data_IF_110082379192
#
_entry.id   IF_110082379192
#
_cell.length_a   1.000
_cell.length_b   1.000
_cell.length_c   1.000
_cell.angle_alpha   90.00
_cell.angle_beta   90.00
_cell.angle_gamma   90.00
#
_symmetry.space_group_name_H-M   'P 1'
#
loop_
_entity.id
_entity.type
_entity.pdbx_description
1 polymer ?
#
# COMPACT_ATOMS: atom_id res chain seq x y z
N UNK A 1 -10.40 -9.00 -12.90
CA UNK A 1 -10.70 -7.60 -13.78
C UNK A 1 -9.88 -6.65 -13.58
N UNK A 2 -9.42 -5.63 -14.54
CA UNK A 2 -8.73 -4.16 -14.15
C UNK A 2 -9.54 -3.24 -14.34
N UNK A 3 -9.86 -2.32 -13.56
CA UNK A 3 -10.67 -1.00 -13.67
C UNK A 3 -9.68 -0.15 -13.49
N UNK A 4 -8.96 0.82 -14.85
CA UNK A 4 -8.40 1.66 -14.62
C UNK A 4 -8.75 3.07 -14.63
N UNK A 5 -9.15 4.34 -13.68
CA UNK A 5 -9.52 5.24 -14.39
C UNK A 5 -8.48 6.65 -13.85
N UNK A 6 -8.34 7.86 -15.23
CA UNK A 6 -7.57 8.79 -14.99
C UNK A 6 -8.76 10.17 -14.85
N UNK A 7 -9.05 10.15 -13.71
CA UNK A 7 -9.96 11.42 -13.43
C UNK A 7 -9.38 11.95 -11.52
N UNK A 8 -10.28 12.40 -10.92
CA UNK A 8 -9.95 13.07 -9.44
C UNK A 8 -10.37 11.87 -8.72
N UNK A 9 -9.81 11.48 -7.72
CA UNK A 9 -10.04 9.80 -7.07
C UNK A 9 -11.59 10.20 -6.25
N UNK A 10 -11.78 11.13 -5.83
CA UNK A 10 -13.07 11.76 -4.74
C UNK A 10 -14.17 11.87 -5.59
N UNK A 11 -14.01 12.13 -7.22
CA UNK A 11 -15.06 11.93 -8.09
C UNK A 11 -15.50 10.56 -8.57
N UNK A 12 -14.38 9.83 -8.50
CA UNK A 12 -14.01 8.15 -8.68
C UNK A 12 -14.94 7.11 -7.56
N UNK A 13 -14.45 7.77 -6.41
CA UNK A 13 -14.63 7.01 -5.37
C UNK A 13 -16.23 7.15 -5.04
N UNK A 14 -16.87 8.40 -5.19
CA UNK A 14 -18.63 8.98 -5.18
C UNK A 14 -19.12 7.66 -6.66
N UNK A 15 -18.78 8.22 -7.67
CA UNK A 15 -19.56 6.97 -8.83
C UNK A 15 -19.60 5.30 -8.12
N UNK A 16 -18.23 5.44 -7.75
CA UNK A 16 -18.01 3.29 -7.15
C UNK A 16 -18.67 3.45 -5.84
N UNK A 17 -19.01 4.17 -5.29
CA UNK A 17 -19.90 4.27 -4.45
C UNK A 17 -21.74 4.37 -4.72
N UNK A 18 -21.81 4.72 -5.63
CA UNK A 18 -23.36 5.07 -5.84
C UNK A 18 -23.46 3.80 -7.14
N UNK A 19 -22.51 3.11 -7.13
CA UNK A 19 -23.14 2.09 -8.15
C UNK A 19 -22.91 0.43 -7.57
N UNK A 20 -23.17 0.80 -6.26
CA UNK A 20 -22.54 0.06 -4.60
C UNK A 20 -21.66 -0.90 -5.06
N UNK A 21 -20.62 -0.36 -5.48
CA UNK A 21 -19.48 -1.37 -5.91
C UNK A 21 -18.83 -1.80 -4.26
N UNK A 22 -18.23 -3.09 -4.23
CA UNK A 22 -17.84 -3.39 -3.16
C UNK A 22 -16.20 -4.04 -3.57
N UNK A 23 -15.54 -3.62 -2.81
CA UNK A 23 -13.79 -4.36 -2.40
C UNK A 23 -13.29 -4.67 -1.18
N UNK A 24 -12.31 -5.91 -1.61
CA UNK A 24 -12.07 -6.68 -0.88
C UNK A 24 -11.00 -5.84 -0.03
N UNK A 25 -9.95 -4.98 -0.40
CA UNK A 25 -9.00 -4.81 -0.06
C UNK A 25 -8.79 -3.20 -0.60
N UNK A 26 -8.35 -2.37 0.26
CA UNK A 26 -8.03 -0.73 -0.06
C UNK A 26 -6.33 -0.98 0.21
N UNK A 27 -5.53 -0.57 -0.43
CA UNK A 27 -4.06 -0.47 -0.74
C UNK A 27 -3.54 0.44 -1.16
N UNK A 28 -3.31 1.67 -0.30
CA UNK A 28 -3.28 3.19 -1.28
C UNK A 28 -1.85 3.70 -0.81
N UNK A 29 -1.16 4.19 -1.19
CA UNK A 29 -0.24 5.65 -0.78
C UNK A 29 -0.64 6.95 -1.28
N UNK A 30 -1.48 7.50 -0.75
CA UNK A 30 -1.79 8.61 -0.93
C UNK A 30 -0.71 10.28 -0.29
N UNK A 31 -1.45 11.26 -1.58
CA UNK A 31 -0.37 12.57 -0.73
C UNK A 31 -0.49 12.71 0.62
N UNK A 32 0.79 13.09 1.14
CA UNK A 32 1.29 13.16 2.53
C UNK A 32 0.99 14.78 2.82
N UNK A 33 0.84 15.54 2.66
CA UNK A 33 0.50 16.99 2.82
C UNK A 33 2.48 17.33 2.95
N UNK A 34 2.96 16.98 2.76
CA UNK A 34 4.33 17.56 3.11
C UNK A 34 5.01 18.55 1.89
N UNK A 35 4.31 18.98 1.08
CA UNK A 35 4.84 20.04 0.05
C UNK A 35 5.71 18.95 -0.37
N UNK A 36 6.20 18.43 -1.26
CA UNK A 36 6.66 17.54 -1.82
C UNK A 36 7.13 17.71 -3.36
N UNK A 37 5.58 18.12 -3.61
CA UNK A 37 5.38 18.20 -4.73
C UNK A 37 4.02 19.24 -5.20
N UNK A 38 3.46 19.35 -6.66
CA UNK A 38 2.19 20.06 -6.55
C UNK A 38 0.72 18.95 -5.75
N UNK A 39 0.84 17.89 -6.27
CA UNK A 39 -0.07 17.01 -5.97
C UNK A 39 -0.38 16.46 -4.91
N UNK A 40 0.82 16.52 -3.69
CA UNK A 40 0.70 16.90 -2.57
C UNK A 40 0.57 17.77 -1.88
N UNK A 41 -0.28 18.74 -2.06
CA UNK A 41 -1.03 19.75 -1.32
C UNK A 41 -2.17 19.47 -1.24
N UNK A 42 -3.28 20.11 0.03
CA UNK A 42 -4.44 19.82 0.15
C UNK A 42 -4.83 18.59 -0.33
N UNK A 43 -4.88 17.58 -0.06
CA UNK A 43 -5.33 16.37 -0.14
C UNK A 43 -6.15 15.98 1.20
N UNK A 44 -7.18 15.77 0.84
CA UNK A 44 -8.65 15.44 2.23
C UNK A 44 -8.44 14.40 2.37
N UNK A 45 -7.46 13.72 3.17
CA UNK A 45 -7.23 12.42 3.39
C UNK A 45 -8.61 11.95 4.82
N UNK A 46 -9.40 12.63 5.33
CA UNK A 46 -10.35 12.19 6.12
C UNK A 46 -11.87 12.14 4.93
N UNK A 47 -11.51 12.63 3.80
CA UNK A 47 -12.79 12.36 2.69
C UNK A 47 -12.49 11.12 2.16
N UNK A 48 -11.44 10.98 1.91
CA UNK A 48 -10.98 9.55 0.83
C UNK A 48 -11.68 8.76 1.83
N UNK A 49 -10.94 8.61 3.39
CA UNK A 49 -11.17 7.42 4.54
C UNK A 49 -12.49 7.33 4.18
N UNK A 50 -13.28 8.45 4.62
CA UNK A 50 -15.13 8.34 4.39
C UNK A 50 -15.84 7.79 3.12
N UNK A 51 -15.32 7.87 2.04
CA UNK A 51 -15.67 7.02 0.78
C UNK A 51 -15.42 6.25 0.70
N UNK A 52 -13.92 5.54 1.11
CA UNK A 52 -13.69 4.37 1.23
C UNK A 52 -13.86 3.40 2.16
N UNK A 53 -14.25 3.43 3.43
CA UNK A 53 -14.98 2.89 4.25
C UNK A 53 -16.97 2.31 3.62
N UNK A 54 -17.47 2.75 2.80
CA UNK A 54 -18.29 2.54 2.21
C UNK A 54 -18.11 1.52 1.28
N UNK A 55 -17.39 1.49 0.31
CA UNK A 55 -16.87 0.55 -0.65
C UNK A 55 -16.32 -0.39 -0.43
N UNK A 56 -15.72 -0.46 1.36
CA UNK A 56 -14.81 -1.49 1.78
C UNK A 56 -16.19 -3.57 1.84
N UNK A 57 -15.85 -3.80 1.81
CA UNK A 57 -16.81 -5.39 2.59
C UNK A 57 -16.37 -5.43 3.63
N UNK A 58 -17.82 -6.16 4.76
CA UNK A 58 -16.96 -6.10 5.86
C UNK A 58 -16.16 -7.07 5.93
N UNK A 59 -15.43 -7.17 6.64
CA UNK A 59 -14.30 -7.75 6.95
C UNK A 59 -12.94 -7.14 6.67
N UNK A 60 -13.05 -6.91 5.17
CA UNK A 60 -12.42 -6.29 4.02
C UNK A 60 -11.42 -5.41 5.02
N UNK A 61 -10.06 -5.45 4.37
CA UNK A 61 -8.67 -5.05 4.93
C UNK A 61 -8.40 -3.06 4.57
N UNK A 62 -7.99 -2.64 5.74
CA UNK A 62 -7.82 -1.24 4.81
C UNK A 62 -6.04 -1.08 5.23
N UNK A 63 -5.34 -0.43 4.10
CA UNK A 63 -4.06 -0.79 4.09
C UNK A 63 -3.66 1.04 3.50
N UNK A 64 -3.05 1.99 4.80
CA UNK A 64 -2.41 2.97 4.28
C UNK A 64 -1.43 3.15 4.44
N UNK A 65 -0.84 3.74 3.59
CA UNK A 65 0.95 4.35 3.72
C UNK A 65 0.45 5.86 4.58
N UNK A 66 1.32 6.29 5.11
CA UNK A 66 1.69 7.67 5.40
C UNK A 66 2.81 8.04 5.94
N UNK A 67 3.52 9.30 5.73
CA UNK A 67 4.35 9.87 6.71
C UNK A 67 4.54 10.15 7.82
N UNK A 68 5.24 9.89 8.45
CA UNK A 68 5.74 10.14 9.79
C UNK A 68 4.95 11.22 10.65
N UNK A 69 5.19 12.56 9.91
CA UNK A 69 4.54 13.98 10.01
C UNK A 69 2.85 13.37 10.63
N UNK A 70 2.38 13.15 9.61
CA UNK A 70 0.76 13.05 9.21
C UNK A 70 -0.06 12.02 10.14
N UNK A 71 1.01 11.06 10.19
CA UNK A 71 0.38 9.25 10.55
C UNK A 71 -0.29 8.98 11.86
N UNK A 72 -0.22 10.38 12.74
CA UNK A 72 -1.23 9.99 14.03
C UNK A 72 -2.35 11.32 13.30
N UNK A 73 -2.79 12.02 13.15
CA UNK A 73 -3.87 12.76 12.42
C UNK A 73 -5.02 11.98 11.78
N UNK A 74 -4.23 11.05 10.78
CA UNK A 74 -4.35 10.31 9.89
C UNK A 74 -4.71 8.78 10.33
N UNK A 75 -4.57 8.32 11.38
CA UNK A 75 -4.56 7.61 12.52
C UNK A 75 -6.09 7.76 13.48
N UNK A 76 -6.07 8.69 13.91
CA UNK A 76 -6.99 9.35 14.24
C UNK A 76 -8.41 9.00 13.53
N UNK A 77 -8.72 9.68 12.48
CA UNK A 77 -9.60 9.76 11.37
C UNK A 77 -9.64 7.89 10.81
N UNK A 78 -8.85 7.24 11.23
CA UNK A 78 -9.45 5.34 10.82
C UNK A 78 -10.20 5.37 12.27
N UNK A 79 -9.18 5.57 13.54
CA UNK A 79 -9.70 4.67 14.46
C UNK A 79 -11.49 5.44 15.00
N UNK A 80 -11.97 6.30 14.17
CA UNK A 80 -13.58 6.66 14.15
C UNK A 80 -14.34 5.90 13.47
N UNK A 81 -13.58 4.71 12.35
CA UNK A 81 -14.33 4.25 11.46
C UNK A 81 -14.32 2.61 11.79
N UNK A 82 -12.90 2.13 11.89
CA UNK A 82 -12.78 0.40 11.67
C UNK A 82 -11.91 1.06 13.00
N UNK A 83 -11.27 -0.79 13.42
CA UNK A 83 -10.70 -0.90 14.75
C UNK A 83 -9.20 -1.14 13.63
N UNK A 84 -8.21 -0.99 14.80
CA UNK A 84 -6.67 -1.24 14.17
C UNK A 84 -6.40 -2.50 14.32
N UNK A 85 -5.73 -2.95 13.48
CA UNK A 85 -4.74 -4.31 13.22
C UNK A 85 -3.80 -4.56 13.77
N UNK A 86 -3.07 -3.51 13.25
CA UNK A 86 -1.36 -3.22 13.19
C UNK A 86 -1.30 -2.02 12.84
N UNK A 87 0.20 -1.85 13.56
CA UNK A 87 0.58 -0.37 12.33
C UNK A 87 2.14 -0.96 12.36
N UNK A 88 2.31 -0.96 10.96
CA UNK A 88 3.75 -1.90 10.55
C UNK A 88 4.61 -0.23 10.13
N UNK A 89 5.85 -0.87 10.24
CA UNK A 89 6.77 0.03 9.77
C UNK A 89 7.68 -0.38 8.63
N UNK A 90 7.63 0.12 7.58
CA UNK A 90 8.55 -0.34 6.10
C UNK A 90 10.03 0.37 6.54
N UNK A 91 10.79 0.29 7.37
CA UNK A 91 11.99 0.65 7.48
C UNK A 91 13.16 0.85 5.54
N UNK A 92 13.04 2.02 5.51
CA UNK A 92 14.20 1.69 4.50
C UNK A 92 15.31 1.58 4.17
N UNK A 93 15.72 1.22 5.62
CA UNK A 93 17.38 1.23 5.46
C UNK A 93 18.17 2.35 5.16
N UNK A 94 17.63 3.08 3.84
CA UNK A 94 18.31 4.50 3.77
C UNK A 94 17.54 5.87 3.99
N UNK A 95 17.33 6.67 4.80
CA UNK A 95 17.26 7.99 4.98
C UNK A 95 17.75 8.71 4.10
N UNK A 96 17.06 9.87 3.75
CA UNK A 96 17.71 10.82 3.51
C UNK A 96 18.28 11.60 4.51
N UNK A 97 19.53 12.36 4.63
CA UNK A 97 20.33 13.04 5.47
C UNK A 97 19.76 14.08 6.20
N UNK A 98 19.83 14.60 7.53
CA UNK A 98 18.67 15.55 7.93
C UNK A 98 20.22 16.09 8.89
N UNK A 99 20.43 17.54 8.81
CA UNK A 99 21.14 18.92 9.12
C UNK A 99 21.50 18.80 10.51
N UNK A 100 19.85 19.21 10.74
CA UNK A 100 19.54 18.90 12.32
C UNK A 100 18.57 18.19 12.95
N UNK A 101 18.54 16.72 12.34
CA UNK A 101 17.93 15.91 13.37
C UNK A 101 18.17 14.57 12.71
N UNK A 102 18.09 13.68 13.36
CA UNK A 102 18.06 11.80 12.81
C UNK A 102 17.70 11.50 11.14
N UNK A 103 17.89 11.03 10.96
CA UNK A 103 17.72 10.47 9.40
C UNK A 103 16.40 9.92 10.07
N UNK A 104 15.45 9.97 8.42
CA UNK A 104 14.01 9.33 8.63
C UNK A 104 14.09 8.22 7.88
N UNK A 105 14.43 7.10 8.15
CA UNK A 105 14.21 5.84 7.42
C UNK A 105 12.80 4.81 7.14
N UNK A 106 12.22 5.20 7.78
CA UNK A 106 10.85 4.77 8.18
C UNK A 106 9.65 5.20 7.29
N UNK A 107 9.06 4.59 6.79
CA UNK A 107 7.31 4.71 6.13
C UNK A 107 6.16 3.95 7.13
N UNK A 108 5.08 4.64 7.74
CA UNK A 108 4.07 4.14 8.74
C UNK A 108 2.83 3.41 7.06
N UNK A 109 2.72 2.08 7.98
CA UNK A 109 1.51 1.20 7.18
C UNK A 109 0.80 1.25 8.53
N UNK A 110 -0.40 2.11 7.96
CA UNK A 110 -1.58 1.60 8.95
C UNK A 110 -2.87 0.42 8.18
N UNK A 111 -2.54 -0.46 8.97
CA UNK A 111 -3.49 -1.67 8.52
C UNK A 111 -4.66 -1.98 9.51
N UNK A 112 -6.24 -1.51 9.29
CA UNK A 112 -7.24 -1.29 9.41
C UNK A 112 -8.04 -2.70 8.83
N UNK A 113 -8.95 -2.67 9.66
CA UNK A 113 -10.25 -3.92 8.87
C UNK A 113 -11.61 -3.23 9.14
N UNK A 114 -12.62 -3.50 8.50
CA UNK A 114 -13.99 -2.88 8.66
C UNK A 114 -14.70 -4.35 8.61
N UNK A 115 -14.55 -4.81 10.52
CA UNK A 115 -14.53 -5.77 11.30
C UNK A 115 -14.10 -6.40 11.95
N UNK A 116 -14.03 -8.13 12.89
CA UNK A 116 -13.18 -8.06 13.42
C UNK A 116 -12.17 -9.40 13.20
N UNK A 117 -12.53 -10.07 11.68
CA UNK A 117 -12.00 -10.91 11.23
C UNK A 117 -11.11 -10.58 9.76
N UNK A 118 -9.99 -10.29 9.90
CA UNK A 118 -9.14 -9.68 8.20
C UNK A 118 -8.70 -10.85 7.85
N UNK A 119 -8.84 -10.83 6.79
CA UNK A 119 -8.10 -11.52 5.86
C UNK A 119 -6.45 -11.44 6.06
N UNK A 120 -5.89 -12.68 6.56
CA UNK A 120 -4.13 -12.66 6.88
C UNK A 120 -3.71 -13.90 6.55
N UNK A 121 -3.02 -13.65 5.31
CA UNK A 121 -2.38 -14.92 5.18
C UNK A 121 -1.20 -15.18 5.68
N UNK A 122 -0.71 -16.05 6.81
CA UNK A 122 0.91 -15.75 7.09
C UNK A 122 1.80 -16.29 6.41
N UNK A 123 2.85 -15.22 6.42
CA UNK A 123 3.98 -15.42 5.37
C UNK A 123 5.17 -15.29 6.33
N UNK A 124 6.37 -16.27 6.14
CA UNK A 124 7.48 -16.03 6.11
C UNK A 124 8.35 -14.68 6.03
N UNK A 125 9.04 -14.17 7.03
CA UNK A 125 9.90 -13.10 6.19
C UNK A 125 11.11 -13.44 5.50
N UNK A 126 11.80 -12.51 4.78
CA UNK A 126 13.02 -13.09 4.30
C UNK A 126 14.38 -13.06 4.80
N UNK A 127 14.17 -13.21 6.76
CA UNK A 127 15.18 -12.97 7.30
C UNK A 127 15.27 -14.16 7.90
N UNK A 128 16.76 -14.88 8.16
CA UNK A 128 16.95 -16.03 8.69
C UNK A 128 16.71 -16.24 10.12
N UNK A 129 16.39 -17.19 10.55
CA UNK A 129 16.26 -17.56 12.25
C UNK A 129 17.89 -17.70 12.63
N UNK A 130 18.15 -16.78 13.69
CA UNK A 130 19.64 -16.85 13.94
C UNK A 130 19.33 -18.16 14.58
N UNK A 131 20.46 -19.03 14.15
CA UNK A 131 20.89 -20.51 14.71
C UNK A 131 21.32 -20.16 16.54
N UNK A 132 20.43 -20.60 17.33
CA UNK A 132 20.78 -20.57 18.99
C UNK A 132 19.80 -20.59 19.41
N UNK A 133 18.56 -20.31 19.15
CA UNK A 133 17.08 -20.06 19.88
C UNK A 133 16.42 -21.88 19.85
N UNK A 134 16.09 -21.78 21.34
CA UNK A 134 14.96 -23.28 21.04
C UNK A 134 14.09 -23.04 20.01
N UNK A 135 13.65 -22.81 18.88
CA UNK A 135 12.89 -22.78 18.09
C UNK A 135 13.06 -23.64 16.54
N UNK A 136 14.09 -24.07 16.16
CA UNK A 136 13.29 -25.29 15.49
C UNK A 136 12.67 -25.97 15.72
N UNK A 137 11.24 -25.85 15.74
CA UNK A 137 9.86 -26.33 15.40
C UNK A 137 9.79 -26.37 14.24
N UNK A 138 9.66 -27.03 13.07
CA UNK A 138 8.98 -27.36 11.87
C UNK A 138 9.89 -26.88 10.71
N UNK A 139 11.10 -26.83 10.84
CA UNK A 139 11.82 -26.78 9.28
C UNK A 139 11.50 -25.57 8.65
N UNK A 140 11.31 -24.58 9.70
CA UNK A 140 11.12 -23.01 9.01
C UNK A 140 12.41 -22.68 8.94
N UNK A 141 12.67 -21.99 8.12
CA UNK A 141 14.45 -22.09 7.91
C UNK A 141 14.38 -19.92 8.73
N UNK A 142 13.47 -19.06 8.04
CA UNK A 142 12.78 -17.79 7.97
C UNK A 142 12.36 -17.59 9.38
N UNK A 143 11.90 -16.54 9.80
CA UNK A 143 11.76 -16.00 10.87
C UNK A 143 9.84 -15.36 10.52
N UNK A 144 9.12 -15.57 11.65
CA UNK A 144 7.49 -15.16 10.92
C UNK A 144 7.54 -13.50 10.30
N UNK A 145 6.42 -13.12 10.14
CA UNK A 145 6.49 -11.99 9.25
C UNK A 145 6.52 -10.92 10.75
N UNK A 146 7.13 -10.12 11.19
CA UNK A 146 6.99 -8.88 12.07
C UNK A 146 6.58 -7.35 11.54
N UNK A 147 5.73 -6.27 12.35
CA UNK A 147 5.52 -5.42 11.85
C UNK A 147 6.62 -4.24 12.19
N UNK A 148 7.61 -4.81 11.37
CA UNK A 148 8.77 -4.37 11.35
C UNK A 148 9.57 -5.03 9.97
N UNK A 149 8.97 -3.73 8.84
CA UNK A 149 10.05 -4.14 7.70
C UNK A 149 11.25 -3.56 7.15
N UNK A 150 12.10 -4.14 7.06
CA UNK A 150 13.46 -3.86 6.83
C UNK A 150 14.15 -4.79 5.87
N UNK A 151 13.83 -5.94 4.94
CA UNK A 151 14.12 -6.44 4.26
C UNK A 151 13.64 -6.52 3.08
N UNK A 152 12.86 -5.39 2.85
CA UNK A 152 12.53 -4.31 1.70
C UNK A 152 13.42 -3.41 1.38
N UNK A 153 14.30 -3.29 0.31
CA UNK A 153 15.15 -1.87 0.05
C UNK A 153 14.46 -1.18 -0.63
N UNK A 154 14.32 0.37 -1.03
CA UNK A 154 13.35 1.22 -1.79
C UNK A 154 14.06 0.77 -3.14
N UNK A 155 13.56 1.47 -3.98
CA UNK A 155 13.67 1.44 -5.42
C UNK A 155 15.25 2.47 -5.85
N UNK A 156 16.12 1.84 -6.26
CA UNK A 156 17.47 3.14 -6.43
C UNK A 156 17.43 3.03 -7.81
N UNK A 157 18.78 4.13 -8.32
CA UNK A 157 18.06 4.74 -9.28
C UNK A 157 18.34 4.11 -10.87
N UNK A 158 19.07 3.06 -10.62
CA UNK A 158 19.52 2.01 -11.74
C UNK A 158 18.34 0.71 -11.69
N UNK A 159 17.57 0.91 -10.80
CA UNK A 159 16.72 -0.37 -10.51
C UNK A 159 15.93 -0.38 -11.97
N UNK A 160 15.76 -1.60 -12.51
CA UNK A 160 14.79 -2.13 -13.93
C UNK A 160 13.81 -1.58 -13.70
N UNK A 161 13.03 -1.89 -12.36
CA UNK A 161 11.24 -1.79 -12.07
C UNK A 161 11.75 -0.06 -12.37
N UNK A 162 12.13 0.73 -12.17
CA UNK A 162 12.58 2.20 -11.72
C UNK A 162 11.59 2.61 -13.12
N UNK A 163 10.67 3.92 -12.94
CA UNK A 163 10.00 4.69 -14.02
C UNK A 163 9.63 5.88 -13.22
N UNK A 164 9.60 6.60 -14.12
CA UNK A 164 9.37 8.43 -14.00
C UNK A 164 8.08 8.79 -13.07
N UNK A 165 8.50 8.26 -11.95
CA UNK A 165 7.89 8.67 -10.58
C UNK A 165 8.59 8.65 -9.85
N UNK A 166 8.22 10.25 -9.12
CA UNK A 166 9.28 10.31 -7.93
C UNK A 166 9.29 9.68 -6.64
N UNK A 167 8.43 8.88 -6.26
CA UNK A 167 7.56 8.48 -4.64
C UNK A 167 7.37 6.72 -5.51
N UNK A 168 7.85 6.09 -6.50
CA UNK A 168 7.54 4.75 -6.56
C UNK A 168 7.69 3.84 -5.59
N UNK A 169 7.24 3.03 -5.00
CA UNK A 169 7.21 2.07 -4.13
C UNK A 169 7.31 1.01 -4.78
N UNK A 170 8.30 0.03 -4.20
CA UNK A 170 9.22 -1.51 -4.72
C UNK A 170 7.71 -2.27 -4.68
N UNK A 171 8.08 -2.53 -6.13
CA UNK A 171 6.68 -3.89 -6.38
C UNK A 171 6.82 -5.16 -5.01
N UNK A 172 8.44 -5.80 -4.31
CA UNK A 172 8.37 -6.51 -3.27
C UNK A 172 7.42 -5.94 -2.25
N UNK A 173 7.18 -5.04 -1.83
CA UNK A 173 7.04 -4.40 -0.84
C UNK A 173 4.87 -4.17 -1.12
N UNK A 174 4.36 -4.46 -2.24
CA UNK A 174 3.11 -4.29 -2.69
C UNK A 174 2.87 -5.67 -2.83
N UNK A 175 3.65 -6.36 -3.53
CA UNK A 175 3.45 -7.66 -3.57
C UNK A 175 3.75 -8.59 -1.94
N UNK A 176 4.22 -8.00 -1.32
CA UNK A 176 3.66 -8.56 0.51
C UNK A 176 2.51 -8.56 0.67
N UNK A 177 2.34 -6.83 0.43
CA UNK A 177 0.96 -6.45 0.73
C UNK A 177 0.09 -7.16 0.48
N UNK A 178 -0.14 -7.44 -0.90
CA UNK A 178 -1.23 -8.03 -1.14
C UNK A 178 -1.41 -9.37 -0.86
N UNK A 179 -0.17 -10.41 -0.59
CA UNK A 179 -0.35 -11.46 -0.45
C UNK A 179 -0.92 -11.35 1.42
N UNK A 180 -0.19 -10.92 1.84
CA UNK A 180 -0.54 -10.93 3.27
C UNK A 180 -1.85 -10.56 3.40
N UNK A 181 -2.58 -9.30 2.77
CA UNK A 181 -4.01 -9.02 3.35
C UNK A 181 -4.98 -9.04 2.04
N UNK A 182 -4.66 -10.31 0.89
CA UNK A 182 -5.92 -10.49 0.25
C UNK A 182 -5.51 -12.12 -0.22
N UNK A 183 -7.27 -12.47 -0.55
CA UNK A 183 -6.90 -14.00 -1.41
C UNK A 183 -6.73 -14.00 -2.89
N UNK A 184 -6.25 -15.02 -3.69
CA UNK A 184 -6.46 -14.71 -4.97
C UNK A 184 -7.73 -14.88 -5.37
N UNK A 185 -7.91 -13.53 -6.57
CA UNK A 185 -9.34 -13.10 -6.84
C UNK A 185 -10.40 -12.41 -6.21
N UNK A 186 -9.64 -11.56 -5.15
CA UNK A 186 -9.56 -10.77 -4.56
C UNK A 186 -10.04 -9.22 -5.29
N UNK A 187 -10.59 -8.12 -5.19
CA UNK A 187 -10.82 -6.81 -5.79
C UNK A 187 -9.75 -5.64 -4.76
N UNK A 188 -8.85 -5.20 -5.23
CA UNK A 188 -8.01 -4.31 -4.48
C UNK A 188 -8.10 -2.93 -5.14
N UNK A 189 -8.54 -2.14 -4.12
CA UNK A 189 -8.61 -0.64 -4.96
C UNK A 189 -7.32 0.21 -4.15
N UNK A 190 -6.60 1.07 -5.43
CA UNK A 190 -6.11 2.20 -4.99
C UNK A 190 -6.47 3.19 -5.19
N UNK A 191 -6.66 4.77 -4.55
CA UNK A 191 -7.36 5.22 -4.96
C UNK A 191 -5.83 6.55 -5.60
N UNK A 192 -4.97 6.53 -5.45
CA UNK A 192 -3.85 7.27 -5.96
C UNK A 192 -2.75 6.12 -6.13
N UNK A 193 -3.08 5.30 -7.06
CA UNK A 193 -2.05 4.82 -7.72
C UNK A 193 -0.69 4.97 -8.39
N UNK A 194 -0.47 6.17 -8.38
CA UNK A 194 0.97 6.72 -8.94
C UNK A 194 1.50 6.29 -9.98
N UNK A 195 2.63 5.24 -10.13
CA UNK A 195 3.28 4.84 -11.51
C UNK A 195 2.50 3.34 -11.20
N UNK A 196 1.11 2.63 -10.59
CA UNK A 196 0.61 1.51 -10.51
C UNK A 196 1.14 0.25 -9.96
N UNK A 197 2.13 0.41 -9.20
CA UNK A 197 2.65 -0.73 -8.36
C UNK A 197 1.71 -1.53 -7.78
N UNK A 198 0.89 -1.20 -7.20
CA UNK A 198 -0.28 -1.92 -6.38
C UNK A 198 -1.16 -2.63 -8.00
N UNK A 199 -1.31 -2.35 -8.47
CA UNK A 199 -2.06 -3.12 -9.63
C UNK A 199 -1.31 -3.90 -10.53
N UNK A 200 0.45 -4.02 -10.95
CA UNK A 200 1.41 -4.33 -11.36
C UNK A 200 1.07 -6.23 -10.35
N UNK A 201 1.65 -5.64 -8.73
CA UNK A 201 1.66 -6.45 -7.90
C UNK A 201 0.11 -7.48 -7.59
N UNK A 202 -1.45 -6.80 -8.27
CA UNK A 202 -2.18 -7.67 -8.10
C UNK A 202 -2.42 -8.85 -9.13
N UNK A 203 -1.74 -8.08 -10.54
CA UNK A 203 -2.01 -9.10 -11.75
C UNK A 203 -0.73 -10.33 -11.52
N UNK A 204 0.28 -9.75 -10.79
CA UNK A 204 1.20 -10.90 -10.97
C UNK A 204 0.74 -11.56 -9.49
N UNK A 205 -0.15 -11.49 -9.06
CA UNK A 205 -0.66 -12.68 -7.85
C UNK A 205 -2.70 -12.83 -7.93
N UNK A 206 -2.95 -12.80 -9.24
CA UNK A 206 -4.01 -12.88 -9.94
C UNK A 206 -5.17 -12.10 -8.32
N UNK A 207 -5.68 -11.09 -8.38
CA UNK A 207 -5.68 -10.22 -7.83
C UNK A 207 -6.89 -9.13 -9.17
N UNK A 208 -7.79 -9.18 -8.77
CA UNK A 208 -8.56 -7.60 -9.80
C UNK A 208 -7.79 -6.50 -8.99
N UNK A 209 -7.97 -5.70 -9.62
CA UNK A 209 -7.67 -3.80 -9.34
C UNK A 209 -8.59 -2.93 -10.11
N UNK A 210 -8.70 -2.31 -9.13
CA UNK A 210 -9.57 -0.74 -9.23
C UNK A 210 -8.33 -0.01 -8.91
N UNK A 211 -7.62 0.76 -9.98
CA UNK A 211 -6.50 2.12 -9.74
C UNK A 211 -7.18 3.02 -10.53
N UNK A 212 -7.33 4.09 -9.43
CA UNK A 212 -7.40 6.05 -9.95
C UNK A 212 -6.05 6.78 -9.86
N UNK A 213 -5.61 7.39 -10.88
CA UNK A 213 -4.75 8.37 -11.28
C UNK A 213 -5.03 9.85 -11.90
N UNK A 214 -4.89 10.67 -11.30
CA UNK A 214 -5.46 11.97 -11.52
C UNK A 214 -4.30 12.06 -12.40
N UNK A 215 -3.18 12.47 -12.71
CA UNK A 215 -1.79 12.42 -13.79
C UNK A 215 -1.65 11.56 -14.27
N UNK A 216 -2.09 12.19 -15.87
CA UNK A 216 -2.31 11.80 -17.31
C UNK A 216 -1.15 10.97 -17.50
N UNK A 217 0.12 11.70 -17.27
CA UNK A 217 1.58 10.53 -17.76
C UNK A 217 1.94 9.71 -16.07
N UNK A 218 1.75 9.58 -15.25
CA UNK A 218 1.72 8.66 -14.26
C UNK A 218 0.75 7.45 -14.60
N UNK A 219 -0.20 8.11 -14.84
CA UNK A 219 -1.82 7.25 -15.67
C UNK A 219 -1.45 6.41 -17.01
N UNK A 220 -0.95 7.41 -17.54
CA UNK A 220 -0.41 6.33 -18.96
C UNK A 220 1.17 5.43 -18.39
N UNK A 221 1.79 5.67 -17.32
CA UNK A 221 2.89 4.71 -17.08
C UNK A 221 2.40 3.49 -15.96
N UNK A 222 1.10 3.70 -15.74
CA UNK A 222 0.70 2.67 -15.03
C UNK A 222 -0.34 1.68 -15.70
N UNK A 223 -1.28 2.03 -16.52
CA UNK A 223 -1.84 1.32 -17.36
C UNK A 223 -0.95 0.57 -18.58
N UNK A 224 0.24 1.17 -18.89
CA UNK A 224 1.65 0.38 -19.84
C UNK A 224 1.91 -1.05 -19.04
N UNK A 225 2.34 -0.75 -17.46
CA UNK A 225 2.96 -1.62 -16.58
C UNK A 225 2.05 -2.77 -16.20
N UNK A 226 0.61 -2.30 -16.06
CA UNK A 226 -0.42 -3.27 -15.80
C UNK A 226 -0.73 -4.04 -16.87
N UNK A 227 -0.97 -3.76 -18.20
CA UNK A 227 -1.56 -4.70 -19.27
C UNK A 227 0.00 -5.27 -19.60
N UNK A 228 1.06 -5.23 -19.75
CA UNK A 228 2.32 -5.41 -20.18
C UNK A 228 2.44 -6.34 -19.26
N UNK A 229 3.18 -7.59 -20.23
CA UNK A 229 3.50 -8.99 -19.15
C UNK A 229 5.53 -8.93 -19.43
N UNK A 230 5.10 -7.80 -19.10
CA UNK A 230 7.02 -7.45 -19.15
C UNK A 230 7.31 -8.03 -17.53
N UNK A 231 7.68 -9.13 -17.50
CA UNK A 231 8.12 -9.46 -16.32
C UNK A 231 9.73 -9.03 -15.73
N UNK A 232 9.96 -8.24 -15.20
CA UNK A 232 11.09 -7.52 -14.69
C UNK A 232 12.10 -8.15 -14.28
#
# INVERSE_FOLDING_TARGET
MNKLYNDDCFKILEELNNNETKVDCIICDPPYNISYDKWDKGFDIKRAIDLCFYLLKENGNFILFQGWSNVCQTKEFLDRKMPIVNWIIWDRIKGRGAKHNVVSTREDILWYCKGNTPTFNKIPSNIPKKTGGLGKKNGEENRALSNVWYDISPIVPWSKERVNHPTQKPLALLERCVTVFTNEGDTILDFCMGSGTTGVACRNLKRNFIGIEIDKDYFNIANNRIKNNDTI
#
